data_IF_905138815284
#
_entry.id   IF_905138815284
#
_cell.length_a   1.000
_cell.length_b   1.000
_cell.length_c   1.000
_cell.angle_alpha   90.00
_cell.angle_beta   90.00
_cell.angle_gamma   90.00
#
_symmetry.space_group_name_H-M   'P 1'
#
loop_
_entity.id
_entity.type
_entity.pdbx_description
1 polymer ?
#
# COMPACT_ATOMS: atom_id res chain seq x y z
N UNK A 1 28.95 2.78 -8.42
CA UNK A 1 27.25 2.84 -8.30
C UNK A 1 26.69 2.78 -6.74
N UNK A 2 25.88 3.70 -6.43
CA UNK A 2 24.82 3.82 -5.00
C UNK A 2 23.88 2.56 -5.29
N UNK A 3 24.52 1.75 -4.25
CA UNK A 3 22.75 0.67 -4.17
C UNK A 3 21.78 1.40 -3.80
N UNK A 4 21.08 0.38 -5.35
CA UNK A 4 20.10 0.55 -5.21
C UNK A 4 19.01 0.32 -4.14
N UNK A 5 18.29 1.94 -3.51
CA UNK A 5 16.95 1.79 -2.50
C UNK A 5 15.66 1.39 -3.26
N UNK A 6 15.04 0.46 -2.34
CA UNK A 6 14.04 0.33 -2.78
C UNK A 6 12.67 0.32 -1.88
N UNK A 7 11.25 0.79 -2.21
CA UNK A 7 10.35 1.43 -1.22
C UNK A 7 9.32 0.77 -1.48
N UNK A 8 8.64 0.45 -0.39
CA UNK A 8 7.23 0.22 -0.85
C UNK A 8 6.59 1.47 -0.98
N UNK A 9 4.84 2.14 -1.63
CA UNK A 9 4.28 2.61 -1.33
C UNK A 9 2.76 2.11 -1.26
N UNK A 10 2.53 2.29 -0.23
CA UNK A 10 0.73 2.04 -0.56
C UNK A 10 -0.08 3.32 -0.32
N UNK A 11 -0.72 3.21 -1.64
CA UNK A 11 -1.95 3.90 -2.41
C UNK A 11 -3.62 3.52 -1.93
N UNK A 12 -4.22 4.17 -1.21
CA UNK A 12 -5.34 3.74 -0.42
C UNK A 12 -6.51 4.67 -1.09
N UNK A 13 -7.00 4.60 -2.17
CA UNK A 13 -8.00 5.08 -2.85
C UNK A 13 -9.50 5.05 -2.24
N UNK A 14 -10.50 5.72 -2.11
CA UNK A 14 -11.76 5.48 -2.13
C UNK A 14 -12.12 3.86 -2.94
N UNK A 15 -11.85 3.84 -3.84
CA UNK A 15 -12.56 2.67 -4.69
C UNK A 15 -11.43 1.52 -4.73
N UNK A 16 -10.01 1.84 -4.85
CA UNK A 16 -9.18 0.77 -5.16
C UNK A 16 -8.19 1.02 -4.25
N UNK A 17 -7.40 0.17 -3.60
CA UNK A 17 -5.77 0.12 -2.97
C UNK A 17 -5.26 -0.39 -4.02
N UNK A 18 -3.40 0.19 -4.16
CA UNK A 18 -2.46 -0.18 -5.06
C UNK A 18 -1.23 -0.56 -3.77
N UNK A 19 -0.05 -1.40 -4.12
CA UNK A 19 0.77 -1.26 -3.87
C UNK A 19 1.87 -1.00 -4.80
N UNK A 20 3.08 -0.37 -4.72
CA UNK A 20 3.92 0.04 -5.87
C UNK A 20 5.68 -0.12 -5.37
N UNK A 21 6.01 -0.80 -6.05
CA UNK A 21 7.68 -0.52 -5.74
C UNK A 21 8.23 0.37 -6.35
N UNK A 22 9.14 1.09 -5.38
CA UNK A 22 9.67 2.22 -6.02
C UNK A 22 11.29 2.15 -5.66
N UNK A 23 12.05 2.10 -7.00
CA UNK A 23 13.73 1.56 -7.03
C UNK A 23 14.25 3.33 -7.28
N UNK A 24 15.28 3.69 -6.59
CA UNK A 24 16.05 4.47 -6.74
C UNK A 24 17.27 4.49 -6.74
N UNK A 25 18.02 4.21 -8.24
CA UNK A 25 19.08 4.01 -7.75
C UNK A 25 19.87 5.38 -7.32
N UNK A 26 20.14 6.40 -7.22
CA UNK A 26 20.89 7.75 -6.96
C UNK A 26 20.05 8.69 -7.50
N UNK A 27 19.77 8.46 -9.04
CA UNK A 27 19.64 9.35 -10.28
C UNK A 27 18.19 9.78 -10.52
N UNK A 28 17.30 8.39 -11.15
CA UNK A 28 16.47 8.08 -11.41
C UNK A 28 15.67 7.00 -10.79
N UNK A 29 14.25 6.97 -10.19
CA UNK A 29 12.90 6.42 -9.60
C UNK A 29 12.11 5.83 -10.63
N UNK A 30 12.25 4.96 -10.46
CA UNK A 30 11.42 3.82 -11.16
C UNK A 30 9.94 2.98 -10.48
N UNK A 31 9.07 2.96 -11.00
CA UNK A 31 7.95 2.53 -10.58
C UNK A 31 6.94 1.45 -10.67
N UNK A 32 6.87 0.25 -10.43
CA UNK A 32 6.27 -0.56 -10.26
C UNK A 32 5.01 -1.42 -9.41
N UNK A 33 3.88 -1.00 -10.45
CA UNK A 33 2.26 -1.28 -9.58
C UNK A 33 2.42 -3.17 -9.41
N UNK A 34 2.68 -3.78 -8.17
CA UNK A 34 2.93 -5.20 -8.05
C UNK A 34 1.50 -5.32 -7.55
N UNK A 35 0.56 -4.58 -6.55
CA UNK A 35 -0.66 -5.32 -6.13
C UNK A 35 -1.59 -3.96 -6.40
N UNK A 36 -3.27 -4.95 -6.69
CA UNK A 36 -4.05 -3.88 -7.17
C UNK A 36 -5.66 -4.66 -6.53
N UNK A 37 -6.13 -4.24 -5.71
CA UNK A 37 -7.41 -4.83 -5.21
C UNK A 37 -8.57 -3.43 -5.04
N UNK A 38 -9.57 -3.78 -5.19
CA UNK A 38 -10.68 -3.17 -5.15
C UNK A 38 -10.83 -2.68 -3.21
N UNK A 39 -11.43 -0.94 -3.06
CA UNK A 39 -11.53 -1.24 -1.73
C UNK A 39 -13.16 -1.06 -2.11
N UNK A 40 -13.60 -2.35 -1.49
CA UNK A 40 -15.28 -2.12 -1.16
C UNK A 40 -15.64 -1.73 0.58
N UNK A 41 -16.42 -0.61 0.45
CA UNK A 41 -16.93 -0.48 2.06
C UNK A 41 -18.01 -1.46 1.83
N UNK A 42 -18.24 -1.59 3.48
CA UNK A 42 -19.06 -2.79 3.88
C UNK A 42 -19.98 -1.96 4.71
N UNK A 43 -21.51 -2.59 4.47
CA UNK A 43 -22.45 -2.00 5.24
C UNK A 43 -23.04 -2.59 7.07
N UNK A 44 -22.62 -2.31 7.88
CA UNK A 44 -23.01 -2.61 8.82
C UNK A 44 -23.98 -1.67 9.62
N UNK A 45 -24.45 -2.18 11.12
CA UNK A 45 -25.80 -1.46 11.38
C UNK A 45 -25.71 -0.23 12.06
N UNK A 46 -24.58 0.48 11.80
CA UNK A 46 -24.64 2.39 11.60
C UNK A 46 -23.69 2.56 10.89
N UNK A 47 -23.98 1.93 9.41
CA UNK A 47 -23.82 2.43 8.09
C UNK A 47 -22.71 2.07 7.05
N UNK A 48 -22.09 2.92 6.17
CA UNK A 48 -20.91 2.44 5.41
C UNK A 48 -20.20 2.54 6.13
N UNK A 49 -18.79 1.37 6.26
CA UNK A 49 -17.65 1.61 6.96
C UNK A 49 -16.49 0.95 5.84
N UNK A 50 -15.30 1.36 5.56
CA UNK A 50 -14.08 0.76 4.94
C UNK A 50 -14.00 -0.70 6.17
N UNK A 51 -13.88 -1.90 5.56
CA UNK A 51 -13.16 -2.75 5.77
C UNK A 51 -11.99 -2.85 5.87
N UNK A 52 -11.88 -2.84 7.46
CA UNK A 52 -9.87 -2.55 7.60
C UNK A 52 -9.65 -3.67 7.91
N UNK A 53 -10.31 -5.17 7.71
CA UNK A 53 -9.23 -6.28 8.39
C UNK A 53 -9.20 -6.61 6.69
N UNK A 54 -10.12 -6.35 5.74
CA UNK A 54 -9.77 -6.22 4.23
C UNK A 54 -8.61 -5.66 3.67
N UNK A 55 -8.61 -4.46 4.11
CA UNK A 55 -7.64 -3.30 4.03
C UNK A 55 -6.31 -3.88 4.52
N UNK A 56 -6.23 -4.49 5.86
CA UNK A 56 -4.96 -4.63 6.20
C UNK A 56 -4.26 -6.44 5.70
N UNK A 57 -5.32 -7.08 5.17
CA UNK A 57 -4.93 -8.27 4.65
C UNK A 57 -4.47 -8.01 3.27
N UNK A 58 -4.99 -6.37 2.35
CA UNK A 58 -4.51 -6.57 1.15
C UNK A 58 -3.13 -5.78 1.39
N UNK A 59 -3.07 -5.04 2.31
CA UNK A 59 -1.63 -4.36 2.71
C UNK A 59 -0.38 -5.06 2.74
N UNK A 60 -0.46 -6.30 3.57
CA UNK A 60 0.30 -7.28 3.88
C UNK A 60 0.79 -8.29 2.63
N UNK A 61 -0.45 -8.66 1.90
CA UNK A 61 -0.37 -8.99 0.54
C UNK A 61 0.92 -8.60 -0.31
N UNK A 62 0.21 -7.17 -0.45
CA UNK A 62 0.84 -6.01 -1.44
C UNK A 62 2.81 -5.56 -0.76
N UNK A 63 2.95 -5.53 0.72
CA UNK A 63 4.02 -5.30 1.27
C UNK A 63 4.83 -6.75 0.67
N UNK A 64 4.75 -8.14 0.82
CA UNK A 64 4.99 -9.27 0.79
C UNK A 64 5.43 -9.37 -0.76
N UNK A 65 4.88 -9.11 -1.60
CA UNK A 65 4.88 -8.83 -3.21
C UNK A 65 6.05 -8.33 -3.60
N UNK A 66 6.09 -6.88 -2.68
CA UNK A 66 6.88 -5.55 -2.88
C UNK A 66 8.28 -6.11 -1.83
N UNK A 67 8.29 -7.02 -1.28
CA UNK A 67 9.43 -7.45 -0.97
C UNK A 67 10.12 -8.60 -1.32
N UNK A 68 9.43 -9.66 -2.02
CA UNK A 68 9.51 -10.91 -3.04
C UNK A 68 10.34 -10.13 -4.40
N UNK A 69 9.57 -9.49 -4.72
CA UNK A 69 9.69 -8.50 -6.37
C UNK A 69 11.62 -7.84 -6.35
N UNK A 70 11.43 -6.86 -4.93
CA UNK A 70 12.49 -5.94 -4.65
C UNK A 70 13.90 -7.12 -4.80
N UNK A 71 13.74 -8.18 -4.38
CA UNK A 71 15.01 -9.14 -4.21
C UNK A 71 16.13 -8.36 -3.57
N UNK A 72 15.80 -7.83 -2.33
CA UNK A 72 16.80 -6.99 -1.52
C UNK A 72 15.68 -6.62 -0.38
N UNK A 73 16.43 -6.23 1.04
CA UNK A 73 15.49 -5.34 2.09
C UNK A 73 15.13 -4.23 1.36
N UNK A 74 13.79 -4.01 1.73
CA UNK A 74 13.14 -2.59 1.31
C UNK A 74 13.59 -1.42 2.38
N UNK A 75 13.94 -0.07 2.22
CA UNK A 75 15.07 1.03 2.55
C UNK A 75 13.31 1.42 3.44
N UNK A 76 12.53 1.10 2.86
CA UNK A 76 11.14 1.70 3.60
C UNK A 76 9.72 1.96 3.00
N UNK A 77 8.81 2.35 3.91
CA UNK A 77 7.36 2.09 3.70
C UNK A 77 6.58 3.36 3.49
N UNK A 78 5.77 4.08 2.72
CA UNK A 78 4.68 4.61 2.72
C UNK A 78 3.78 4.44 2.68
N UNK A 79 2.83 4.98 3.40
CA UNK A 79 1.24 4.62 3.13
C UNK A 79 0.68 6.05 2.96
N UNK A 80 -0.55 6.50 1.60
CA UNK A 80 -0.97 7.80 1.43
C UNK A 80 -2.34 6.90 1.26
N UNK A 81 -3.42 7.65 2.33
CA UNK A 81 -5.29 7.46 2.15
C UNK A 81 -6.16 8.47 1.66
N UNK A 82 -7.18 8.25 1.22
CA UNK A 82 -8.19 9.23 1.09
C UNK A 82 -8.16 10.12 2.46
N UNK A 83 -8.71 10.95 2.31
CA UNK A 83 -9.08 12.03 3.93
C UNK A 83 -10.33 11.44 4.09
N UNK A 84 -10.70 12.41 5.25
CA UNK A 84 -11.98 12.62 6.02
C UNK A 84 -12.24 11.75 7.08
N UNK A 85 -12.36 10.79 6.71
CA UNK A 85 -12.73 9.14 7.48
C UNK A 85 -11.49 8.80 8.50
N UNK A 86 -12.11 8.67 10.01
CA UNK A 86 -11.09 8.29 10.80
C UNK A 86 -11.65 6.67 11.50
N UNK A 87 -10.97 6.07 12.45
CA UNK A 87 -10.77 4.60 12.89
C UNK A 87 -10.58 5.29 14.44
N UNK A 88 -11.55 4.69 15.39
CA UNK A 88 -11.88 4.94 16.97
C UNK A 88 -11.38 3.75 17.18
N UNK A 89 -9.85 3.45 18.45
CA UNK A 89 -9.80 2.43 19.07
C UNK A 89 -9.97 2.04 20.56
N UNK A 90 -9.90 1.27 20.90
CA UNK A 90 -10.45 1.51 22.31
C UNK A 90 -9.75 0.70 23.35
#
# INVERSE_FOLDING_TARGET
>A
MSKTANFAGVDLGAESGRCMLGRFDGERVQLEEVHRFANTPVRIFTGLHWDALRLFHEIKHGLGECGRQSGAALAGIGVDTWGVDCALLG
#
